data_IF_508278244965
#
_entry.id   IF_508278244965
#
_cell.length_a   1.000
_cell.length_b   1.000
_cell.length_c   1.000
_cell.angle_alpha   90.00
_cell.angle_beta   90.00
_cell.angle_gamma   90.00
#
_symmetry.space_group_name_H-M   'P 1'
#
loop_
_entity.id
_entity.type
_entity.pdbx_description
1 polymer ?
#
# COMPACT_ATOMS: atom_id res chain seq x y z
N UNK A 1 -9.16 -34.61 -14.74
CA UNK A 1 -8.03 -33.27 -15.18
C UNK A 1 -8.93 -32.35 -13.56
N UNK A 2 -8.25 -31.63 -13.24
CA UNK A 2 -8.12 -30.77 -12.62
C UNK A 2 -8.88 -29.52 -13.52
N UNK A 3 -10.11 -29.50 -13.55
CA UNK A 3 -10.45 -27.79 -14.42
C UNK A 3 -10.47 -26.68 -13.22
N UNK A 4 -9.82 -25.71 -13.71
CA UNK A 4 -9.62 -24.67 -13.75
C UNK A 4 -11.26 -24.08 -13.51
N UNK A 5 -11.59 -23.83 -12.32
CA UNK A 5 -13.12 -22.96 -11.49
C UNK A 5 -12.60 -22.05 -11.13
N UNK A 6 -13.19 -20.96 -11.50
CA UNK A 6 -13.20 -19.71 -10.90
C UNK A 6 -15.05 -19.09 -9.98
N UNK A 7 -14.95 -19.53 -8.96
CA UNK A 7 -16.60 -19.68 -8.17
C UNK A 7 -16.41 -18.41 -8.29
N UNK A 8 -17.79 -18.04 -8.06
CA UNK A 8 -18.21 -16.59 -7.70
C UNK A 8 -18.22 -16.85 -6.03
N UNK A 9 -18.04 -15.76 -5.74
CA UNK A 9 -17.40 -15.06 -4.53
C UNK A 9 -18.55 -14.23 -3.73
N UNK A 10 -18.77 -14.44 -2.72
CA UNK A 10 -19.35 -13.56 -1.87
C UNK A 10 -18.61 -12.34 -1.06
N UNK A 11 -18.31 -11.06 -1.33
CA UNK A 11 -17.90 -10.14 -0.73
C UNK A 11 -18.52 -9.51 0.71
N UNK A 12 -17.54 -9.39 1.36
CA UNK A 12 -18.49 -8.77 2.86
C UNK A 12 -17.51 -7.90 3.13
N UNK A 13 -17.81 -6.40 3.39
CA UNK A 13 -16.99 -5.35 3.83
C UNK A 13 -17.26 -5.50 5.18
N UNK A 14 -15.40 -4.92 5.78
CA UNK A 14 -14.93 -4.91 7.02
C UNK A 14 -14.95 -3.32 7.24
N UNK A 15 -16.69 -2.65 7.95
CA UNK A 15 -16.67 -1.55 8.20
C UNK A 15 -15.90 -0.99 8.98
N UNK A 16 -14.96 -1.45 10.21
CA UNK A 16 -14.17 -0.87 10.76
C UNK A 16 -12.84 -0.71 10.45
N UNK A 17 -12.84 -0.73 8.73
CA UNK A 17 -11.34 -0.73 7.93
C UNK A 17 -11.87 1.02 6.85
N UNK A 18 -13.49 1.59 7.61
CA UNK A 18 -13.73 2.39 5.99
C UNK A 18 -12.97 3.51 5.95
N UNK A 19 -12.17 4.42 5.36
CA UNK A 19 -11.70 5.30 5.36
C UNK A 19 -12.14 6.55 4.26
N UNK A 20 -11.40 7.69 4.43
CA UNK A 20 -11.84 8.38 3.07
C UNK A 20 -10.84 8.23 1.68
N UNK A 21 -11.07 8.47 0.81
CA UNK A 21 -10.53 7.36 -0.13
C UNK A 21 -9.30 9.28 -0.67
N UNK A 22 -8.02 8.81 -0.38
CA UNK A 22 -7.79 10.01 -0.52
C UNK A 22 -7.04 10.32 -2.13
N UNK A 23 -7.45 11.79 -2.90
CA UNK A 23 -7.15 12.29 -3.97
C UNK A 23 -7.96 11.63 -4.82
N UNK A 24 -9.03 10.81 -4.20
CA UNK A 24 -10.27 10.47 -5.31
C UNK A 24 -11.84 10.85 -5.31
N UNK A 25 -11.49 12.61 -5.02
CA UNK A 25 -12.44 13.29 -5.27
C UNK A 25 -13.62 13.28 -4.16
N UNK A 26 -14.29 14.30 -3.67
CA UNK A 26 -15.22 14.30 -2.78
C UNK A 26 -16.16 13.36 -2.57
N UNK A 27 -16.33 12.41 -1.94
CA UNK A 27 -17.58 11.49 -1.44
C UNK A 27 -17.39 10.20 -1.72
N UNK A 28 -15.88 9.45 -1.58
CA UNK A 28 -15.13 8.65 -1.85
C UNK A 28 -14.63 7.75 -0.90
N UNK A 29 -14.79 6.81 -0.75
CA UNK A 29 -13.74 5.55 0.44
C UNK A 29 -13.75 4.43 0.18
N UNK A 30 -12.30 4.16 0.85
CA UNK A 30 -11.82 2.91 0.72
C UNK A 30 -12.93 1.91 1.84
N UNK A 31 -12.52 0.30 1.84
CA UNK A 31 -13.23 -0.52 2.51
C UNK A 31 -12.20 -1.91 2.46
N UNK A 32 -11.70 -2.38 3.21
CA UNK A 32 -11.74 -3.69 2.77
C UNK A 32 -13.10 -4.59 2.59
N UNK A 33 -12.70 -5.44 1.84
CA UNK A 33 -13.50 -6.55 1.76
C UNK A 33 -13.29 -8.25 2.03
N UNK A 34 -13.56 -8.81 2.82
CA UNK A 34 -13.33 -9.94 3.17
C UNK A 34 -14.26 -11.12 2.25
N UNK A 35 -13.37 -11.79 1.16
CA UNK A 35 -13.79 -12.95 0.65
C UNK A 35 -14.38 -14.07 1.29
N UNK A 36 -15.72 -14.78 0.87
CA UNK A 36 -16.51 -15.85 1.10
C UNK A 36 -16.76 -17.00 0.22
N UNK A 37 -16.76 -18.43 0.45
CA UNK A 37 -17.68 -18.80 -0.53
C UNK A 37 -19.30 -18.73 -0.29
N UNK A 38 -20.01 -18.90 -1.51
CA UNK A 38 -21.60 -18.72 -1.27
C UNK A 38 -22.43 -19.06 0.08
N UNK A 39 -21.42 -19.94 0.40
CA UNK A 39 -22.34 -21.46 1.77
C UNK A 39 -21.24 -20.39 3.24
N UNK A 40 -21.37 -19.21 3.10
CA UNK A 40 -20.59 -18.45 4.35
C UNK A 40 -19.66 -18.99 4.99
N UNK A 41 -18.78 -19.99 3.97
CA UNK A 41 -17.14 -20.65 4.63
C UNK A 41 -16.30 -19.47 4.04
N UNK A 42 -15.25 -19.34 4.93
CA UNK A 42 -14.15 -17.94 4.58
C UNK A 42 -13.36 -18.58 3.24
N UNK A 43 -12.70 -17.53 2.68
CA UNK A 43 -11.78 -17.79 1.55
C UNK A 43 -10.75 -18.23 1.60
N UNK A 44 -10.21 -19.26 2.36
CA UNK A 44 -9.14 -19.38 2.99
C UNK A 44 -7.56 -18.87 2.02
N UNK A 45 -7.65 -18.90 0.90
CA UNK A 45 -6.55 -18.18 -0.06
C UNK A 45 -6.39 -16.90 -0.28
N UNK A 46 -7.06 -15.93 0.08
CA UNK A 46 -8.00 -14.36 0.72
C UNK A 46 -6.65 -13.94 1.62
N UNK A 47 -5.67 -13.17 1.63
CA UNK A 47 -4.74 -12.48 2.33
C UNK A 47 -4.86 -12.42 3.53
N UNK A 48 -6.09 -11.78 3.65
CA UNK A 48 -6.63 -11.31 5.33
C UNK A 48 -7.09 -12.67 6.33
N UNK A 49 -7.49 -13.68 5.08
CA UNK A 49 -7.95 -14.94 6.13
C UNK A 49 -6.59 -15.54 6.79
N UNK A 50 -5.57 -15.50 5.71
CA UNK A 50 -4.71 -16.23 5.91
C UNK A 50 -3.54 -15.53 7.34
N UNK A 51 -3.65 -13.73 7.46
CA UNK A 51 -3.19 -13.81 8.33
C UNK A 51 -3.91 -13.70 9.64
N UNK A 52 -5.20 -13.55 9.97
CA UNK A 52 -6.11 -14.02 10.57
C UNK A 52 -5.68 -14.92 11.25
N UNK A 53 -5.54 -16.40 10.34
CA UNK A 53 -5.37 -17.62 11.04
C UNK A 53 -4.00 -17.77 11.40
N UNK A 54 -2.80 -16.84 11.03
CA UNK A 54 -1.60 -16.72 11.62
C UNK A 54 -1.35 -15.79 13.10
N UNK A 55 -2.57 -15.25 12.98
CA UNK A 55 -2.55 -14.21 14.33
C UNK A 55 -3.19 -15.11 15.06
N UNK A 56 -4.24 -15.75 15.05
CA UNK A 56 -4.76 -16.98 15.90
C UNK A 56 -4.04 -17.73 16.43
N UNK A 57 -2.71 -18.68 15.72
CA UNK A 57 -1.57 -19.29 15.98
C UNK A 57 -0.76 -18.61 17.43
N UNK A 58 -0.60 -17.32 17.37
CA UNK A 58 -0.16 -16.88 18.03
C UNK A 58 -0.48 -16.34 19.61
N UNK A 59 -1.93 -16.16 19.25
CA UNK A 59 -3.20 -15.59 20.21
C UNK A 59 -3.03 -17.27 21.21
N UNK A 60 -2.82 -18.08 20.49
CA UNK A 60 -3.38 -19.70 20.94
C UNK A 60 -2.02 -19.95 22.15
N UNK A 61 -0.94 -19.13 21.92
CA UNK A 61 0.48 -19.47 22.93
C UNK A 61 0.24 -18.34 23.75
N UNK A 62 -0.72 -17.63 23.80
CA UNK A 62 -0.90 -16.52 24.90
C UNK A 62 0.18 -15.49 23.69
N UNK A 63 0.58 -14.71 22.68
CA UNK A 63 1.63 -14.02 21.79
C UNK A 63 0.77 -13.07 21.44
N UNK A 64 1.43 -11.97 21.63
CA UNK A 64 0.38 -10.61 20.00
C UNK A 64 1.67 -10.44 19.91
N UNK A 65 1.51 -10.51 18.21
CA UNK A 65 2.42 -10.31 17.29
C UNK A 65 2.09 -8.54 16.90
N UNK A 66 3.68 -8.14 16.63
CA UNK A 66 3.93 -6.68 16.30
C UNK A 66 4.49 -6.62 15.32
N UNK A 67 4.04 -5.56 14.41
CA UNK A 67 4.56 -5.95 13.00
C UNK A 67 4.80 -4.14 12.86
N UNK A 68 6.78 -3.88 12.55
CA UNK A 68 6.45 -2.28 11.52
C UNK A 68 7.32 -2.31 10.50
N UNK A 69 6.30 -2.78 9.48
CA UNK A 69 6.59 -2.58 8.16
C UNK A 69 7.46 -1.34 7.62
N UNK A 70 8.74 -1.41 7.11
CA UNK A 70 9.09 -0.29 6.42
C UNK A 70 8.97 -0.83 4.70
N UNK A 71 8.41 0.45 3.91
CA UNK A 71 8.24 0.50 2.34
C UNK A 71 9.06 1.24 1.60
N UNK A 72 9.86 0.28 0.54
CA UNK A 72 10.66 1.59 0.09
C UNK A 72 10.21 1.59 -0.99
N UNK A 73 10.22 2.98 -2.01
CA UNK A 73 9.64 2.98 -3.56
C UNK A 73 10.80 4.16 -4.11
N UNK A 74 10.55 4.16 -5.29
CA UNK A 74 11.47 5.07 -5.88
C UNK A 74 10.38 5.65 -7.09
N UNK A 75 10.91 7.08 -7.02
CA UNK A 75 10.46 7.93 -8.43
C UNK A 75 11.09 8.16 -9.50
N UNK A 76 10.38 8.03 -10.66
CA UNK A 76 10.85 7.49 -11.84
C UNK A 76 10.55 8.76 -12.71
N UNK A 77 11.24 9.37 -13.91
CA UNK A 77 10.73 10.07 -14.64
C UNK A 77 9.16 9.49 -15.85
N UNK A 78 8.61 10.18 -16.21
CA UNK A 78 7.26 9.53 -17.07
C UNK A 78 7.88 8.42 -18.27
N UNK A 79 7.68 7.30 -18.05
CA UNK A 79 8.07 6.47 -19.10
C UNK A 79 6.86 6.02 -20.04
N UNK A 80 6.29 6.65 -21.09
CA UNK A 80 5.49 6.59 -22.01
C UNK A 80 5.61 5.33 -22.76
N UNK A 81 7.19 4.46 -23.27
CA UNK A 81 7.84 3.80 -24.18
C UNK A 81 8.26 2.52 -22.80
N UNK A 82 7.63 1.82 -22.74
CA UNK A 82 7.59 0.91 -21.34
C UNK A 82 8.60 -0.54 -22.04
N UNK A 83 8.83 -0.98 -23.04
CA UNK A 83 10.47 -1.58 -23.53
C UNK A 83 11.85 -0.64 -23.41
N UNK A 84 11.60 0.61 -22.92
CA UNK A 84 12.63 1.29 -22.37
C UNK A 84 13.22 1.32 -20.69
N UNK A 85 14.06 1.59 -20.77
CA UNK A 85 14.88 1.74 -19.26
C UNK A 85 14.12 3.01 -18.64
N UNK A 86 13.95 2.52 -17.19
CA UNK A 86 13.43 3.62 -16.24
C UNK A 86 14.12 4.77 -15.93
N UNK A 87 14.46 6.22 -16.01
CA UNK A 87 15.14 6.65 -15.83
C UNK A 87 14.23 7.73 -14.27
N UNK A 88 15.54 8.64 -13.87
CA UNK A 88 15.47 9.08 -12.97
C UNK A 88 14.73 10.69 -13.32
N UNK A 89 13.55 10.83 -12.75
CA UNK A 89 13.18 12.04 -12.69
C UNK A 89 13.91 13.49 -12.46
N UNK A 90 13.74 14.28 -13.52
CA UNK A 90 14.16 15.80 -13.88
C UNK A 90 13.08 16.50 -12.68
N UNK A 91 14.47 16.60 -11.04
CA UNK A 91 13.22 17.26 -9.94
C UNK A 91 13.56 19.07 -10.63
N UNK A 92 12.95 19.74 -9.27
CA UNK A 92 12.80 21.33 -9.35
C UNK A 92 14.09 21.89 -9.97
N UNK A 93 15.28 21.72 -9.88
CA UNK A 93 16.58 22.24 -10.11
C UNK A 93 17.00 21.99 -11.51
N UNK A 94 15.72 21.77 -12.20
CA UNK A 94 16.15 20.80 -13.64
C UNK A 94 17.09 19.77 -13.99
N UNK A 95 17.66 19.12 -12.92
CA UNK A 95 18.66 17.94 -13.35
C UNK A 95 18.02 16.83 -12.62
N UNK A 96 18.75 15.64 -13.46
CA UNK A 96 18.17 14.38 -13.13
C UNK A 96 19.56 13.96 -11.72
N UNK A 97 19.03 13.43 -10.77
CA UNK A 97 19.79 12.84 -9.59
C UNK A 97 21.02 11.96 -10.42
N UNK A 98 22.01 11.89 -10.30
CA UNK A 98 23.23 10.79 -11.22
C UNK A 98 23.81 10.12 -10.14
N UNK A 99 23.59 9.97 -9.18
CA UNK A 99 24.02 9.45 -8.10
C UNK A 99 23.34 9.17 -6.57
N UNK A 100 23.26 8.02 -6.31
CA UNK A 100 22.27 7.69 -5.28
C UNK A 100 23.33 8.52 -4.11
N UNK A 101 22.74 9.82 -3.46
CA UNK A 101 23.07 10.29 -2.40
C UNK A 101 22.27 10.01 -0.99
N UNK A 102 22.02 8.29 -0.35
CA UNK A 102 21.21 8.32 0.81
C UNK A 102 21.80 9.79 1.88
N UNK A 103 20.72 10.13 2.47
CA UNK A 103 20.32 11.38 3.19
C UNK A 103 20.77 12.70 2.81
N UNK A 104 20.94 13.08 1.12
CA UNK A 104 20.43 14.31 0.93
C UNK A 104 19.80 15.09 1.34
N UNK A 105 19.48 16.12 1.93
CA UNK A 105 18.66 17.45 2.45
C UNK A 105 18.01 18.25 1.07
N UNK A 106 19.28 17.82 0.42
CA UNK A 106 18.34 18.66 -1.10
C UNK A 106 17.41 17.31 -2.07
N UNK A 107 17.58 16.49 -1.82
CA UNK A 107 16.71 15.40 -2.10
C UNK A 107 14.96 15.61 -1.85
N UNK A 108 15.28 16.03 -0.61
CA UNK A 108 13.96 16.03 0.11
C UNK A 108 13.46 17.73 -0.31
N UNK A 109 13.95 18.29 -0.03
CA UNK A 109 13.71 19.83 -0.56
C UNK A 109 12.85 19.44 -2.11
N UNK A 110 13.65 19.23 -3.36
CA UNK A 110 13.25 18.54 -4.39
C UNK A 110 11.85 17.92 -4.58
N UNK A 111 11.60 16.78 -3.92
CA UNK A 111 10.38 16.17 -4.20
C UNK A 111 9.43 16.56 -2.96
N UNK A 112 9.51 17.14 -2.10
CA UNK A 112 8.93 17.97 -1.02
C UNK A 112 6.91 18.00 -1.35
N UNK A 113 6.15 18.41 -2.72
CA UNK A 113 5.31 18.38 -3.06
C UNK A 113 4.72 16.43 -3.02
N UNK A 114 5.77 15.42 -3.28
CA UNK A 114 5.37 14.19 -3.35
C UNK A 114 5.23 14.08 -1.76
N UNK A 115 6.06 14.27 -1.26
CA UNK A 115 6.47 14.26 0.01
C UNK A 115 5.29 14.33 1.31
N UNK A 116 5.09 15.38 0.86
CA UNK A 116 3.51 16.42 1.92
C UNK A 116 2.38 15.62 1.20
N UNK A 117 2.11 15.28 -0.19
CA UNK A 117 1.35 14.34 -0.64
C UNK A 117 1.07 12.93 0.06
N UNK A 118 1.42 12.45 0.29
CA UNK A 118 1.59 11.18 1.09
C UNK A 118 1.35 11.52 2.78
N UNK A 119 1.94 11.98 3.22
CA UNK A 119 1.58 12.19 4.24
C UNK A 119 0.02 12.82 4.35
N UNK A 120 -0.59 13.60 3.76
CA UNK A 120 -1.86 14.16 3.99
C UNK A 120 -2.59 12.89 3.22
N UNK A 121 -2.46 12.23 2.74
CA UNK A 121 -3.17 11.08 2.15
C UNK A 121 -3.32 9.80 3.38
N UNK A 122 -1.78 9.50 3.58
CA UNK A 122 -1.46 9.21 5.02
C UNK A 122 -2.59 8.86 5.95
N UNK A 123 -2.54 10.74 6.90
CA UNK A 123 -3.46 11.26 7.79
C UNK A 123 -4.73 10.95 7.48
N UNK A 124 -5.45 10.93 6.17
CA UNK A 124 -6.48 10.81 5.65
C UNK A 124 -7.01 9.35 5.77
N UNK A 125 -6.13 8.37 5.19
CA UNK A 125 -6.47 7.37 5.20
C UNK A 125 -6.62 6.39 6.69
N UNK A 126 -6.03 7.51 7.74
CA UNK A 126 -5.77 6.96 9.11
C UNK A 126 -4.42 6.22 9.44
N UNK A 127 -3.41 6.13 8.46
CA UNK A 127 -2.29 5.53 8.37
C UNK A 127 -1.33 6.50 9.39
N UNK A 128 -0.74 5.72 10.61
CA UNK A 128 0.32 6.64 11.27
C UNK A 128 1.73 6.32 10.50
N UNK A 129 2.65 7.28 9.71
CA UNK A 129 3.53 7.34 9.40
C UNK A 129 4.60 8.20 10.25
N UNK A 130 5.75 7.49 10.36
CA UNK A 130 6.92 7.98 11.66
C UNK A 130 8.03 8.53 11.05
N UNK A 131 8.28 8.25 10.05
CA UNK A 131 9.54 8.69 9.21
C UNK A 131 9.51 7.94 7.58
N UNK A 132 9.80 9.90 7.15
CA UNK A 132 10.29 9.13 5.79
C UNK A 132 11.53 9.83 5.36
N UNK A 133 12.21 8.64 4.98
CA UNK A 133 14.04 9.10 4.24
C UNK A 133 14.02 8.63 3.15
N UNK A 134 15.50 9.73 2.54
CA UNK A 134 15.88 9.58 1.20
C UNK A 134 17.29 9.15 1.65
#
# INVERSE_FOLDING_TARGET
>A
GFGYQDPDMRMVPDVATLCLAPGAGSGKAYVFADAFHMDDRPWMASPRHVLRAVLDLYRQRGWRAVVAPELEFYLTAPNPDPDRPLSAPVGRNGRSETVQHPYDMAALEEFEPVIRRLYDYAAAAGLPLDALIH
#
